data_IF_980823218927
#
_entry.id   IF_980823218927
#
_cell.length_a   1.000
_cell.length_b   1.000
_cell.length_c   1.000
_cell.angle_alpha   90.00
_cell.angle_beta   90.00
_cell.angle_gamma   90.00
#
_symmetry.space_group_name_H-M   'P 1'
#
loop_
_entity.id
_entity.type
_entity.pdbx_description
1 polymer ?
#
# COMPACT_ATOMS: atom_id res chain seq x y z
N UNK A 1 11.26 -28.45 -21.80
CA UNK A 1 10.84 -27.16 -22.39
C UNK A 1 9.89 -27.61 -24.13
N UNK A 2 9.50 -28.39 -24.49
CA UNK A 2 8.72 -28.54 -25.89
C UNK A 2 6.94 -28.13 -25.33
N UNK A 3 6.87 -28.89 -24.09
CA UNK A 3 5.48 -28.99 -23.52
C UNK A 3 5.32 -27.35 -22.91
N UNK A 4 6.51 -26.70 -22.74
CA UNK A 4 5.89 -25.28 -21.66
C UNK A 4 5.37 -24.32 -23.14
N UNK A 5 6.05 -24.75 -24.58
CA UNK A 5 5.83 -23.60 -25.76
C UNK A 5 4.72 -23.95 -26.63
N UNK A 6 3.73 -25.38 -26.27
CA UNK A 6 2.51 -25.76 -26.28
C UNK A 6 2.15 -24.94 -25.87
N UNK A 7 1.81 -25.11 -24.58
CA UNK A 7 0.94 -24.35 -23.26
C UNK A 7 0.99 -22.80 -23.96
N UNK A 8 1.72 -22.58 -24.13
CA UNK A 8 1.82 -21.30 -24.45
C UNK A 8 1.34 -20.39 -25.32
N UNK A 9 1.31 -21.55 -26.53
CA UNK A 9 0.91 -21.15 -27.88
C UNK A 9 -1.03 -21.49 -27.60
N UNK A 10 -1.44 -22.55 -26.72
CA UNK A 10 -2.64 -22.93 -26.14
C UNK A 10 -3.10 -22.09 -26.02
N UNK A 11 -2.78 -21.12 -24.99
CA UNK A 11 -3.36 -20.03 -24.08
C UNK A 11 -3.73 -19.17 -24.48
N UNK A 12 -2.46 -18.39 -25.55
CA UNK A 12 -2.35 -17.40 -26.65
C UNK A 12 -3.68 -17.64 -27.64
N UNK A 13 -4.53 -18.67 -28.15
CA UNK A 13 -5.20 -18.90 -28.84
C UNK A 13 -6.46 -19.38 -28.13
N UNK A 14 -6.56 -19.58 -27.50
CA UNK A 14 -7.86 -20.38 -26.36
C UNK A 14 -8.86 -18.82 -26.53
N UNK A 15 -8.76 -17.42 -25.58
CA UNK A 15 -9.91 -16.94 -26.09
C UNK A 15 -10.11 -15.98 -27.19
N UNK A 16 -9.06 -15.77 -28.16
CA UNK A 16 -9.61 -15.65 -29.70
C UNK A 16 -10.57 -16.40 -30.03
N UNK A 17 -10.24 -17.90 -30.39
CA UNK A 17 -10.67 -19.42 -30.94
C UNK A 17 -12.40 -18.89 -29.98
N UNK A 18 -12.29 -19.40 -28.85
CA UNK A 18 -13.70 -19.45 -27.88
C UNK A 18 -14.18 -18.40 -28.50
N UNK A 19 -13.52 -16.96 -28.59
CA UNK A 19 -14.91 -15.73 -29.05
C UNK A 19 -15.19 -15.53 -30.00
N UNK A 20 -14.03 -16.22 -31.18
CA UNK A 20 -14.65 -16.94 -33.37
C UNK A 20 -15.25 -17.78 -33.02
N UNK A 21 -15.96 -19.00 -31.91
CA UNK A 21 -16.95 -19.63 -32.49
C UNK A 21 -18.23 -19.35 -31.50
N UNK A 22 -17.92 -18.84 -30.56
CA UNK A 22 -18.72 -18.07 -30.06
C UNK A 22 -19.75 -17.12 -30.30
N UNK A 23 -19.09 -16.61 -31.87
CA UNK A 23 -19.69 -16.10 -32.66
C UNK A 23 -20.67 -16.42 -33.98
N UNK A 24 -19.61 -17.31 -34.51
CA UNK A 24 -19.32 -17.62 -35.95
C UNK A 24 -19.63 -19.28 -35.72
N UNK A 25 -19.73 -20.24 -34.49
CA UNK A 25 -20.37 -21.48 -34.23
C UNK A 25 -21.89 -21.60 -34.59
N UNK A 26 -22.03 -22.99 -34.41
CA UNK A 26 -23.54 -23.56 -34.28
C UNK A 26 -23.90 -23.39 -33.12
N UNK A 27 -25.14 -24.16 -32.01
CA UNK A 27 -25.63 -23.08 -30.99
C UNK A 27 -25.16 -24.19 -29.67
N UNK A 28 -24.91 -25.18 -30.02
CA UNK A 28 -23.81 -25.92 -29.21
C UNK A 28 -22.50 -25.50 -29.02
N UNK A 29 -22.40 -25.39 -30.26
CA UNK A 29 -20.45 -24.68 -29.67
C UNK A 29 -20.46 -23.60 -29.52
N UNK A 30 -21.64 -22.77 -29.44
CA UNK A 30 -21.61 -21.28 -28.41
C UNK A 30 -21.74 -21.84 -27.37
N UNK A 31 -22.63 -22.33 -27.09
CA UNK A 31 -22.50 -22.56 -25.70
C UNK A 31 -21.30 -23.20 -24.65
N UNK A 32 -20.92 -24.10 -25.40
CA UNK A 32 -19.14 -24.65 -24.98
C UNK A 32 -18.14 -23.70 -24.65
N UNK A 33 -18.37 -22.76 -25.61
CA UNK A 33 -17.44 -21.57 -25.70
C UNK A 33 -17.59 -20.69 -25.06
N UNK A 34 -19.08 -20.38 -24.69
CA UNK A 34 -19.08 -19.44 -23.56
C UNK A 34 -19.13 -20.05 -22.07
N UNK A 35 -19.23 -21.36 -21.85
CA UNK A 35 -19.26 -22.23 -20.65
C UNK A 35 -17.80 -22.25 -20.39
N UNK A 36 -16.31 -22.19 -21.43
CA UNK A 36 -14.96 -22.29 -21.11
C UNK A 36 -14.37 -20.44 -20.85
N UNK A 37 -15.26 -19.60 -21.95
CA UNK A 37 -14.63 -17.95 -21.46
C UNK A 37 -14.69 -17.75 -19.75
N UNK A 38 -16.13 -18.55 -19.65
CA UNK A 38 -17.06 -18.18 -18.26
C UNK A 38 -15.87 -18.67 -17.27
N UNK A 39 -15.14 -19.82 -17.36
CA UNK A 39 -14.56 -20.90 -16.64
C UNK A 39 -13.32 -20.01 -16.46
N UNK A 40 -12.64 -19.93 -17.97
CA UNK A 40 -11.29 -18.75 -17.86
C UNK A 40 -11.37 -17.45 -16.76
N UNK A 41 -12.55 -17.07 -16.76
CA UNK A 41 -13.34 -15.72 -16.45
C UNK A 41 -13.15 -15.55 -14.84
N UNK A 42 -13.83 -17.36 -14.32
CA UNK A 42 -13.98 -17.01 -12.93
C UNK A 42 -12.81 -16.36 -12.04
N UNK A 43 -11.85 -16.96 -12.13
CA UNK A 43 -10.51 -16.84 -11.10
C UNK A 43 -10.26 -14.93 -10.78
N UNK A 44 -10.11 -14.45 -12.36
CA UNK A 44 -10.01 -13.07 -12.26
C UNK A 44 -10.92 -12.06 -11.57
N UNK A 45 -12.34 -12.69 -12.46
CA UNK A 45 -13.39 -12.02 -11.74
C UNK A 45 -14.04 -12.14 -10.64
N UNK A 46 -13.78 -13.05 -10.28
CA UNK A 46 -13.61 -13.10 -8.37
C UNK A 46 -12.15 -12.91 -7.63
N UNK A 47 -11.43 -12.41 -8.40
CA UNK A 47 -10.30 -11.84 -7.63
C UNK A 47 -10.39 -9.70 -7.66
N UNK A 48 -10.57 -9.46 -8.98
CA UNK A 48 -11.32 -8.17 -9.10
C UNK A 48 -12.85 -7.85 -8.13
N UNK A 49 -13.64 -8.48 -7.79
CA UNK A 49 -14.38 -8.74 -6.91
C UNK A 49 -14.21 -8.27 -5.27
N UNK A 50 -13.78 -9.37 -4.98
CA UNK A 50 -13.02 -9.39 -4.00
C UNK A 50 -12.18 -7.82 -3.40
N UNK A 51 -11.38 -7.96 -4.32
CA UNK A 51 -10.13 -6.47 -4.53
C UNK A 51 -11.17 -5.11 -4.28
N UNK A 52 -11.93 -4.70 -5.21
CA UNK A 52 -13.11 -3.91 -5.04
C UNK A 52 -13.75 -4.12 -4.21
N UNK A 53 -14.77 -5.39 -3.84
CA UNK A 53 -15.39 -5.27 -2.36
C UNK A 53 -14.26 -4.65 -1.18
N UNK A 54 -13.35 -5.14 -0.95
CA UNK A 54 -12.60 -5.15 -0.27
C UNK A 54 -12.08 -3.27 0.24
N UNK A 55 -11.91 -2.89 -1.39
CA UNK A 55 -11.63 -1.20 -2.03
C UNK A 55 -12.52 -0.31 -1.06
N UNK A 56 -13.95 -0.91 -1.32
CA UNK A 56 -15.21 -0.04 -0.59
C UNK A 56 -15.75 -0.09 0.82
N UNK A 57 -15.19 -1.53 1.11
CA UNK A 57 -15.19 -1.53 2.36
C UNK A 57 -14.14 -0.85 3.48
N UNK A 58 -13.12 -0.27 2.90
CA UNK A 58 -11.93 0.10 3.11
C UNK A 58 -11.76 1.72 2.61
N UNK A 59 -12.50 2.36 2.19
CA UNK A 59 -12.06 3.08 1.37
C UNK A 59 -11.96 4.73 2.43
N UNK A 60 -12.17 4.94 3.57
CA UNK A 60 -11.88 6.11 4.15
C UNK A 60 -10.25 5.65 4.54
N UNK A 61 -9.75 4.65 4.97
CA UNK A 61 -8.28 3.89 5.36
C UNK A 61 -7.96 4.00 3.86
N UNK A 62 -7.94 4.26 2.97
CA UNK A 62 -7.32 4.05 1.26
C UNK A 62 -7.14 5.68 1.31
N UNK A 63 -8.48 5.88 1.35
CA UNK A 63 -8.42 7.72 0.55
C UNK A 63 -7.20 8.52 1.75
N UNK A 64 -7.32 7.93 3.01
CA UNK A 64 -6.46 8.39 4.12
C UNK A 64 -4.72 8.20 3.93
N UNK A 65 -4.08 7.14 3.33
CA UNK A 65 -2.92 6.51 2.67
C UNK A 65 -2.59 6.86 1.58
N UNK A 66 -3.71 7.51 0.64
CA UNK A 66 -3.18 8.08 -0.88
C UNK A 66 -3.52 10.02 -0.40
N UNK A 67 -4.18 10.84 0.61
CA UNK A 67 -3.68 11.92 1.10
C UNK A 67 -2.27 11.60 1.53
N UNK A 68 -1.69 11.00 2.29
CA UNK A 68 -0.59 10.98 3.25
C UNK A 68 0.63 10.97 1.82
N UNK A 69 0.38 9.76 1.18
CA UNK A 69 1.14 9.73 0.08
C UNK A 69 0.96 11.14 -0.99
N UNK A 70 0.08 11.27 -1.21
CA UNK A 70 0.16 12.76 -1.76
C UNK A 70 0.78 14.11 -1.00
N UNK A 71 0.32 13.94 -0.24
CA UNK A 71 1.20 15.23 0.78
C UNK A 71 2.97 14.87 1.14
N UNK A 72 3.42 13.96 1.07
CA UNK A 72 4.23 13.62 1.39
C UNK A 72 5.75 13.57 -0.29
N UNK A 73 3.98 13.23 -1.15
CA UNK A 73 4.91 13.58 -2.50
C UNK A 73 4.92 14.82 -3.02
N UNK A 74 4.04 16.04 -2.65
CA UNK A 74 4.25 17.20 -2.78
C UNK A 74 5.35 17.83 -2.05
N UNK A 75 5.20 17.37 -0.91
CA UNK A 75 6.21 18.21 0.03
C UNK A 75 7.52 17.75 -0.48
N UNK A 76 7.79 16.50 -1.11
CA UNK A 76 9.12 15.85 -1.22
C UNK A 76 9.48 16.70 -2.67
N UNK A 77 8.59 16.73 -3.48
CA UNK A 77 9.07 17.46 -4.98
C UNK A 77 9.36 18.77 -4.90
N UNK A 78 8.66 19.84 -3.87
CA UNK A 78 9.11 21.02 -3.48
C UNK A 78 10.47 21.32 -2.71
N UNK A 79 10.83 20.40 -1.87
CA UNK A 79 12.29 20.32 -1.10
C UNK A 79 12.97 19.71 -2.24
N UNK A 80 13.07 18.52 -3.08
CA UNK A 80 13.96 18.25 -4.07
C UNK A 80 13.89 19.37 -4.97
N UNK A 81 13.15 20.16 -5.84
CA UNK A 81 13.31 20.95 -6.56
C UNK A 81 13.73 22.23 -6.65
N UNK A 82 13.39 23.09 -4.87
CA UNK A 82 13.91 24.48 -4.48
C UNK A 82 14.68 24.64 -3.15
N UNK A 83 15.18 23.47 -2.90
CA UNK A 83 16.37 23.56 -1.84
C UNK A 83 17.42 22.64 -2.16
N UNK A 84 17.39 21.35 -2.27
CA UNK A 84 18.28 20.60 -2.73
C UNK A 84 18.62 20.78 -4.42
N UNK A 85 18.03 20.84 -5.20
CA UNK A 85 17.83 21.16 -6.74
C UNK A 85 18.23 20.05 -7.28
N UNK A 86 18.13 19.13 -6.98
CA UNK A 86 18.70 17.44 -7.31
C UNK A 86 17.18 17.12 -7.95
N UNK A 87 16.40 17.27 -8.24
CA UNK A 87 14.89 17.34 -8.87
C UNK A 87 14.49 16.43 -10.07
N UNK A 88 14.47 15.04 -10.73
CA UNK A 88 14.12 14.57 -11.98
C UNK A 88 12.93 13.95 -12.07
N UNK A 89 12.23 14.46 -12.94
CA UNK A 89 10.79 13.75 -13.41
C UNK A 89 10.99 11.77 -13.05
N UNK A 90 11.88 11.54 -13.03
CA UNK A 90 12.00 9.87 -12.99
C UNK A 90 12.70 9.59 -11.85
N UNK A 91 13.16 10.26 -10.85
CA UNK A 91 13.42 10.09 -9.76
C UNK A 91 11.99 10.12 -8.47
N UNK A 92 10.82 11.48 -9.06
CA UNK A 92 10.13 12.03 -8.73
C UNK A 92 9.03 10.48 -8.81
N UNK A 93 8.93 9.87 -9.76
CA UNK A 93 7.89 9.44 -10.68
C UNK A 93 7.97 7.74 -9.60
N UNK A 94 9.32 7.42 -9.90
CA UNK A 94 9.69 5.87 -9.02
C UNK A 94 9.13 6.32 -7.86
N UNK A 95 10.22 7.17 -7.21
CA UNK A 95 8.99 7.43 -5.10
C UNK A 95 7.84 7.32 -4.84
N UNK A 96 6.93 8.12 -5.91
CA UNK A 96 5.69 7.92 -6.03
C UNK A 96 5.31 6.84 -6.06
N UNK A 97 5.36 5.41 -7.17
CA UNK A 97 5.15 4.09 -7.29
C UNK A 97 5.89 3.49 -6.48
N UNK A 98 7.01 3.61 -5.70
CA UNK A 98 7.61 2.82 -4.67
C UNK A 98 6.62 2.90 -3.86
N UNK A 99 6.08 4.56 -3.27
CA UNK A 99 4.89 4.61 -1.58
C UNK A 99 3.59 3.35 -1.87
N UNK A 100 3.57 3.94 -3.31
CA UNK A 100 2.24 3.62 -3.51
C UNK A 100 2.08 1.51 -3.34
N UNK A 101 3.36 1.43 -4.15
CA UNK A 101 3.75 0.17 -4.13
C UNK A 101 3.69 -0.52 -2.91
N UNK A 102 4.14 -0.05 -1.80
CA UNK A 102 4.55 -0.41 -0.87
C UNK A 102 3.39 -0.50 0.00
N UNK A 103 2.84 0.95 0.42
CA UNK A 103 1.40 0.65 0.90
C UNK A 103 0.33 -0.01 0.39
N UNK A 104 0.40 -0.74 -0.86
CA UNK A 104 -0.63 -1.81 -1.10
C UNK A 104 -0.49 -2.72 -0.76
N UNK A 105 0.89 -3.29 -1.20
CA UNK A 105 1.87 -4.56 -0.65
C UNK A 105 1.52 -5.21 0.91
N UNK A 106 1.59 -3.72 1.67
CA UNK A 106 1.53 -4.02 3.32
C UNK A 106 0.29 -3.94 3.48
N UNK A 107 -0.70 -2.99 2.74
CA UNK A 107 -2.46 -3.13 3.36
C UNK A 107 -2.97 -4.57 3.40
N UNK A 108 -2.50 -5.62 1.95
CA UNK A 108 -2.51 -6.60 1.24
C UNK A 108 -2.04 -7.33 2.56
N UNK A 109 -0.42 -7.40 2.91
CA UNK A 109 -0.48 -8.80 3.90
C UNK A 109 -1.36 -8.49 5.09
N UNK A 110 -0.73 -7.21 5.46
CA UNK A 110 -1.81 -7.45 6.63
C UNK A 110 -3.11 -7.59 6.98
N UNK A 111 -4.17 -7.08 5.93
CA UNK A 111 -5.24 -7.35 5.87
C UNK A 111 -5.25 -9.36 5.79
N UNK A 112 -4.25 -10.11 5.07
CA UNK A 112 -4.23 -11.68 5.39
C UNK A 112 -3.77 -11.92 6.37
N UNK A 113 -2.89 -11.08 7.39
CA UNK A 113 -2.67 -11.52 8.75
C UNK A 113 -3.82 -11.13 9.71
N UNK A 114 -4.21 -10.06 9.46
CA UNK A 114 -6.04 -10.07 10.55
C UNK A 114 -7.11 -10.69 10.31
N UNK A 115 -7.05 -11.26 8.95
CA UNK A 115 -8.13 -12.53 8.98
C UNK A 115 -7.61 -13.64 9.41
N UNK A 116 -6.72 -14.27 9.86
CA UNK A 116 -6.39 -15.23 10.63
C UNK A 116 -6.54 -15.32 11.98
N UNK A 117 -6.62 -13.92 12.53
CA UNK A 117 -7.60 -14.22 13.72
C UNK A 117 -8.77 -13.11 13.64
N UNK A 118 -9.82 -13.51 12.83
CA UNK A 118 -10.89 -12.72 12.50
C UNK A 118 -12.03 -13.48 13.49
N UNK A 119 -11.92 -13.92 14.19
CA UNK A 119 -12.63 -15.13 15.37
C UNK A 119 -12.88 -14.70 16.35
N UNK A 120 -12.00 -13.97 16.99
CA UNK A 120 -11.93 -13.14 18.22
C UNK A 120 -11.88 -11.75 17.78
N UNK A 121 -12.93 -10.95 17.60
CA UNK A 121 -13.34 -9.44 17.40
C UNK A 121 -12.65 -8.55 17.89
N UNK A 122 -12.32 -8.76 19.44
CA UNK A 122 -11.42 -7.87 20.00
C UNK A 122 -9.67 -7.90 19.48
N UNK A 123 -9.43 -9.04 19.29
CA UNK A 123 -7.66 -9.43 18.92
C UNK A 123 -7.65 -8.45 17.02
N UNK A 124 -8.65 -8.99 16.47
CA UNK A 124 -9.50 -8.69 15.12
C UNK A 124 -9.34 -7.37 14.74
N UNK A 125 -9.78 -6.45 15.73
CA UNK A 125 -9.97 -4.91 15.54
C UNK A 125 -8.88 -4.15 15.60
N UNK A 126 -7.86 -4.42 17.00
CA UNK A 126 -6.63 -4.12 17.37
C UNK A 126 -5.89 -4.22 16.33
N UNK A 127 -5.57 -5.38 15.93
CA UNK A 127 -4.77 -5.54 15.08
C UNK A 127 -4.72 -4.72 13.68
N UNK A 128 -6.26 -4.87 13.37
CA UNK A 128 -6.40 -4.56 11.92
C UNK A 128 -6.13 -2.89 12.26
N UNK A 129 -6.65 -2.05 12.93
CA UNK A 129 -6.55 -0.72 13.47
C UNK A 129 -5.08 -0.39 13.54
N UNK A 130 -4.13 -0.94 14.23
CA UNK A 130 -2.49 -1.20 14.30
C UNK A 130 -1.73 -1.07 13.08
N UNK A 131 -1.98 -2.68 12.29
CA UNK A 131 -1.26 -2.35 10.87
C UNK A 131 -1.85 -1.23 10.07
N UNK A 132 -3.29 -0.76 9.82
CA UNK A 132 -3.85 0.50 8.79
C UNK A 132 -2.56 1.50 9.71
N UNK A 133 -2.57 2.17 10.76
CA UNK A 133 -1.57 3.23 11.35
C UNK A 133 -0.35 2.85 11.00
N UNK A 134 0.64 1.81 10.71
CA UNK A 134 1.57 1.32 10.22
C UNK A 134 1.38 1.81 9.06
N UNK A 135 0.56 0.99 7.96
CA UNK A 135 0.89 1.79 6.49
C UNK A 135 0.75 2.88 6.79
N UNK A 136 0.18 3.91 6.96
CA UNK A 136 -0.70 5.42 6.94
C UNK A 136 0.85 6.12 7.40
N UNK A 137 1.88 5.53 8.50
CA UNK A 137 2.87 5.82 9.33
C UNK A 137 3.88 6.33 8.19
N UNK A 138 4.29 4.90 7.15
CA UNK A 138 5.01 5.39 6.82
C UNK A 138 4.98 6.32 5.17
N UNK A 139 4.20 6.66 4.97
CA UNK A 139 3.99 8.10 3.96
C UNK A 139 4.09 9.30 4.86
N UNK A 140 2.89 9.23 5.69
CA UNK A 140 3.52 10.53 6.75
C UNK A 140 4.28 10.74 7.80
N UNK A 141 5.25 9.32 7.91
CA UNK A 141 6.38 10.10 8.67
C UNK A 141 7.46 10.39 7.68
N UNK A 142 7.49 10.28 6.06
CA UNK A 142 8.15 10.85 5.26
C UNK A 142 8.01 12.40 5.16
N UNK A 143 6.41 12.30 4.98
CA UNK A 143 5.98 13.58 5.09
C UNK A 143 5.99 15.12 6.04
N UNK A 144 6.27 14.01 7.40
CA UNK A 144 6.97 15.03 8.27
C UNK A 144 8.48 15.17 8.32
N UNK A 145 9.17 14.22 7.99
CA UNK A 145 10.99 14.55 7.62
C UNK A 145 10.66 15.91 6.82
N UNK A 146 9.97 15.98 5.46
CA UNK A 146 9.91 17.14 4.70
C UNK A 146 9.53 18.33 5.30
N UNK A 147 8.68 17.96 5.81
CA UNK A 147 7.77 19.58 6.42
C UNK A 147 9.14 19.93 7.53
N UNK A 148 9.67 19.15 8.40
CA UNK A 148 10.40 19.96 8.70
C UNK A 148 11.82 20.19 8.46
N UNK A 149 12.05 19.75 7.10
CA UNK A 149 13.44 20.54 6.53
C UNK A 149 12.94 21.80 6.22
N UNK A 150 11.55 21.82 5.34
CA UNK A 150 10.83 22.85 4.68
C UNK A 150 11.02 24.24 5.71
N UNK A 151 10.71 23.75 7.01
CA UNK A 151 10.23 24.68 7.80
C UNK A 151 11.73 25.22 9.06
N UNK A 152 12.63 24.51 8.54
CA UNK A 152 14.26 24.68 9.48
C UNK A 152 13.93 23.73 10.82
N UNK A 153 13.16 22.58 11.42
CA UNK A 153 12.70 22.12 12.36
C UNK A 153 11.74 22.89 13.24
N UNK A 154 10.94 23.36 12.53
CA UNK A 154 9.63 24.14 13.28
C UNK A 154 8.59 23.08 13.85
N UNK A 155 8.46 22.53 12.36
CA UNK A 155 7.14 21.74 12.55
C UNK A 155 7.37 20.17 11.36
N UNK A 156 6.77 18.88 11.74
CA UNK A 156 7.20 18.41 13.28
C UNK A 156 8.90 19.06 14.16
N UNK A 157 8.81 19.32 15.31
CA UNK A 157 10.07 19.64 15.77
C UNK A 157 11.17 17.90 15.43
N UNK A 158 12.22 18.54 14.89
CA UNK A 158 13.07 17.71 14.39
C UNK A 158 13.54 16.89 15.74
N UNK A 159 13.71 17.50 16.91
CA UNK A 159 13.79 16.27 18.44
C UNK A 159 12.59 15.31 18.32
N UNK A 160 11.58 15.64 18.28
CA UNK A 160 10.31 15.08 18.42
C UNK A 160 10.40 13.73 17.13
N UNK A 161 11.12 13.77 15.80
CA UNK A 161 11.02 13.37 15.37
C UNK A 161 12.54 12.02 15.05
N UNK A 162 13.44 12.88 16.13
CA UNK A 162 14.55 11.91 16.64
C UNK A 162 14.09 10.96 17.81
N UNK A 163 13.60 11.37 18.15
CA UNK A 163 12.79 10.55 19.22
C UNK A 163 11.99 9.53 18.85
N UNK A 164 11.29 9.83 17.48
CA UNK A 164 10.08 8.39 17.19
C UNK A 164 11.25 7.40 16.46
N UNK A 165 11.99 7.93 16.27
CA UNK A 165 13.62 7.00 15.12
C UNK A 165 13.95 6.54 15.91
N UNK A 166 15.03 6.69 16.76
CA UNK A 166 15.13 6.12 18.28
C UNK A 166 14.06 4.88 18.95
N UNK A 167 13.47 5.22 18.91
CA UNK A 167 12.28 4.13 19.54
C UNK A 167 11.90 3.48 18.25
N UNK A 168 12.45 3.77 17.43
CA UNK A 168 11.86 2.65 16.11
C UNK A 168 12.73 1.66 16.21
N UNK A 169 13.69 2.31 16.37
CA UNK A 169 15.46 1.67 16.15
C UNK A 169 15.60 0.76 17.70
N UNK A 170 15.62 0.85 18.79
CA UNK A 170 15.92 0.92 20.19
C UNK A 170 14.55 0.35 20.96
N UNK A 171 13.07 -0.12 20.23
CA UNK A 171 12.02 -0.02 21.41
C UNK A 171 12.39 0.51 22.45
N UNK A 172 13.12 1.35 23.20
CA UNK A 172 13.09 2.01 24.31
C UNK A 172 12.02 2.42 24.85
N UNK A 173 11.19 2.60 25.41
CA UNK A 173 9.92 3.91 25.77
C UNK A 173 10.82 4.91 26.33
N UNK A 174 11.74 4.63 27.38
CA UNK A 174 12.48 5.93 27.87
C UNK A 174 13.20 6.84 26.97
N UNK A 175 13.30 6.49 25.76
CA UNK A 175 13.02 7.81 24.76
C UNK A 175 12.26 9.03 24.61
N UNK A 176 11.07 8.90 25.18
CA UNK A 176 10.09 9.56 25.19
C UNK A 176 9.91 10.02 26.72
N UNK A 177 10.38 9.92 27.66
CA UNK A 177 10.59 10.19 28.94
C UNK A 177 11.86 11.36 29.20
N UNK A 178 10.85 12.75 29.74
CA UNK A 178 11.34 13.77 29.77
C UNK A 178 12.43 13.54 31.03
N UNK A 179 13.74 13.58 31.16
CA UNK A 179 14.28 13.88 32.65
C UNK A 179 14.01 14.77 33.25
N UNK A 180 12.49 14.99 33.71
CA UNK A 180 12.11 16.00 34.68
C UNK A 180 12.90 15.89 35.99
N UNK A 181 14.08 15.19 36.84
CA UNK A 181 15.09 15.15 37.48
C UNK A 181 16.34 15.90 38.09
N UNK A 182 16.18 17.48 36.78
CA UNK A 182 17.00 18.44 37.49
C UNK A 182 16.64 19.24 37.95
N UNK A 183 15.34 19.51 39.30
CA UNK A 183 15.09 20.63 39.50
C UNK A 183 14.22 20.63 41.03
N UNK A 184 14.63 19.66 41.94
CA UNK A 184 14.02 19.56 43.12
C UNK A 184 15.45 19.15 44.04
N UNK A 185 16.49 19.59 44.23
CA UNK A 185 17.67 19.75 44.76
C UNK A 185 18.36 21.19 44.68
N UNK A 186 17.55 22.28 45.14
CA UNK A 186 18.40 23.82 45.73
C UNK A 186 17.06 24.18 46.13
N UNK A 187 17.09 23.97 47.37
CA UNK A 187 16.18 25.07 48.51
C UNK A 187 16.61 24.33 49.82
#
# INVERSE_FOLDING_TARGET
>A
MKLLHRFRIWLYLFIPLSLYYLHKGGILIKVWSAVKLALAAVIPVWLIDAVTGWGFDNRDYIAGALVCIAVDHLLGSIYHGFWLKDFTLKKNLIGLLTKLGICALAALIFEILNHTVRESTFVYEYLKMTTRLMVILYPAGSAFMNMSELTNGVFPPIGWINKMKRFNDSLNTNEFKNDNSDGLNNT
#
